data_IF_141860294267
#
_entry.id   IF_141860294267
#
_cell.length_a   1.000
_cell.length_b   1.000
_cell.length_c   1.000
_cell.angle_alpha   90.00
_cell.angle_beta   90.00
_cell.angle_gamma   90.00
#
_symmetry.space_group_name_H-M   'P 1'
#
loop_
_entity.id
_entity.type
_entity.pdbx_description
1 polymer ?
#
# COMPACT_ATOMS: atom_id res chain seq x y z
N UNK A 1 -4.67 18.15 -9.95
CA UNK A 1 -4.68 16.86 -9.81
C UNK A 1 -4.07 16.12 -11.09
N UNK A 2 -3.96 16.95 -12.39
CA UNK A 2 -3.99 16.28 -14.19
C UNK A 2 -2.40 16.31 -14.18
N UNK A 3 -1.52 15.73 -13.27
CA UNK A 3 0.09 15.82 -13.85
C UNK A 3 0.48 14.07 -13.67
N UNK A 4 -0.59 13.35 -12.63
CA UNK A 4 -0.44 12.48 -11.99
C UNK A 4 -0.95 10.88 -13.59
N UNK A 5 -2.34 11.16 -13.79
CA UNK A 5 -2.90 10.93 -14.64
C UNK A 5 -2.10 10.16 -16.32
N UNK A 6 -1.36 11.21 -16.49
CA UNK A 6 -0.61 11.29 -17.62
C UNK A 6 0.94 10.55 -17.58
N UNK A 7 1.32 10.64 -16.08
CA UNK A 7 2.49 9.74 -15.51
C UNK A 7 2.31 8.50 -15.59
N UNK A 8 0.87 7.94 -14.84
CA UNK A 8 0.35 6.30 -14.67
C UNK A 8 0.24 5.83 -16.17
N UNK A 9 -0.40 6.32 -17.12
CA UNK A 9 -0.65 6.52 -19.05
C UNK A 9 0.88 5.76 -19.39
N UNK A 10 1.56 7.01 -19.28
CA UNK A 10 3.07 7.11 -19.38
C UNK A 10 3.62 5.24 -18.78
N UNK A 11 3.15 5.19 -17.83
CA UNK A 11 4.20 4.36 -17.16
C UNK A 11 3.39 2.92 -17.89
N UNK A 12 1.82 2.49 -17.75
CA UNK A 12 1.25 1.70 -18.37
C UNK A 12 1.93 1.55 -19.64
N UNK A 13 2.27 2.15 -20.49
CA UNK A 13 2.24 2.04 -21.92
C UNK A 13 3.75 1.70 -22.52
N UNK A 14 4.67 2.33 -21.42
CA UNK A 14 6.17 1.66 -21.20
C UNK A 14 6.13 0.41 -21.01
N UNK A 15 5.35 0.00 -19.70
CA UNK A 15 5.53 -1.64 -19.76
C UNK A 15 4.78 -2.39 -20.39
N UNK A 16 4.13 -1.98 -21.02
CA UNK A 16 3.23 -2.58 -22.14
C UNK A 16 4.10 -3.05 -23.41
N UNK A 17 4.75 -1.69 -24.01
CA UNK A 17 5.73 -1.74 -25.23
C UNK A 17 7.06 -2.73 -24.38
N UNK A 18 7.38 -2.70 -23.59
CA UNK A 18 8.19 -3.80 -23.37
C UNK A 18 7.57 -5.24 -23.09
N UNK A 19 6.78 -5.74 -22.04
CA UNK A 19 6.80 -6.50 -22.74
C UNK A 19 6.23 -7.48 -24.10
N UNK A 20 5.39 -6.56 -24.72
CA UNK A 20 4.87 -6.79 -25.98
C UNK A 20 6.27 -7.14 -26.69
N UNK A 21 7.28 -6.34 -26.79
CA UNK A 21 9.02 -6.36 -27.54
C UNK A 21 9.09 -7.86 -27.16
N UNK A 22 9.74 -7.94 -25.84
CA UNK A 22 9.93 -9.22 -25.21
C UNK A 22 9.15 -10.26 -25.47
N UNK A 23 8.10 -10.47 -26.04
CA UNK A 23 7.27 -11.46 -26.90
C UNK A 23 7.19 -11.93 -27.62
N UNK A 24 7.42 -10.43 -28.41
CA UNK A 24 7.61 -10.58 -30.44
C UNK A 24 8.92 -11.31 -30.54
N UNK A 25 10.26 -10.40 -29.51
CA UNK A 25 11.24 -11.28 -29.90
C UNK A 25 11.51 -12.71 -29.22
N UNK A 26 10.70 -13.29 -28.47
CA UNK A 26 10.75 -14.22 -28.48
C UNK A 26 9.95 -15.38 -29.10
N UNK A 27 8.50 -14.99 -29.48
CA UNK A 27 7.94 -15.76 -30.68
C UNK A 27 8.00 -14.23 -32.05
N UNK A 28 8.88 -14.91 -33.02
CA UNK A 28 9.06 -14.42 -34.39
C UNK A 28 8.03 -14.78 -35.06
N UNK A 29 7.23 -13.75 -35.77
CA UNK A 29 6.05 -14.68 -37.10
C UNK A 29 6.26 -13.60 -38.08
N UNK A 30 5.95 -14.30 -38.85
CA UNK A 30 5.73 -13.93 -40.59
C UNK A 30 5.28 -12.87 -40.64
N UNK A 31 5.39 -11.29 -41.53
CA UNK A 31 4.66 -10.35 -41.47
C UNK A 31 3.27 -10.26 -42.32
N UNK A 32 3.51 -11.45 -43.34
CA UNK A 32 2.10 -11.92 -43.74
C UNK A 32 0.91 -12.96 -42.92
N UNK A 33 1.61 -13.60 -42.22
CA UNK A 33 0.91 -14.20 -41.24
C UNK A 33 0.09 -13.29 -40.00
N UNK A 34 1.13 -12.45 -39.36
CA UNK A 34 0.59 -11.33 -38.58
C UNK A 34 -0.20 -10.41 -39.00
N UNK A 35 -0.39 -10.46 -40.66
CA UNK A 35 -1.30 -9.61 -40.83
C UNK A 35 -2.79 -10.21 -41.31
N UNK A 36 -2.96 -11.20 -41.69
CA UNK A 36 -3.74 -12.68 -41.69
C UNK A 36 -4.66 -12.97 -40.08
N UNK A 37 -3.63 -12.99 -39.76
CA UNK A 37 -3.73 -13.29 -37.83
C UNK A 37 -4.70 -12.24 -37.00
N UNK A 38 -4.22 -10.84 -37.31
CA UNK A 38 -4.22 -9.47 -36.79
C UNK A 38 -6.07 -9.23 -36.94
N UNK A 39 -6.35 -9.63 -38.01
CA UNK A 39 -7.37 -9.44 -39.06
C UNK A 39 -8.62 -10.46 -38.46
N UNK A 40 -8.53 -11.28 -38.09
CA UNK A 40 -9.33 -12.51 -37.52
C UNK A 40 -9.50 -12.04 -35.55
N UNK A 41 -8.11 -12.54 -35.34
CA UNK A 41 -8.18 -11.81 -33.88
C UNK A 41 -8.74 -10.88 -33.44
N UNK A 42 -8.58 -9.62 -34.19
CA UNK A 42 -9.15 -7.79 -34.13
C UNK A 42 -10.58 -8.11 -34.12
N UNK A 43 -11.65 -8.87 -34.98
CA UNK A 43 -12.35 -9.70 -34.69
C UNK A 43 -13.45 -9.94 -33.42
N UNK A 44 -12.54 -11.55 -33.27
CA UNK A 44 -12.89 -12.20 -32.16
C UNK A 44 -12.31 -11.71 -30.41
N UNK A 45 -11.55 -10.55 -30.74
CA UNK A 45 -10.97 -10.03 -29.82
C UNK A 45 -11.47 -8.71 -28.66
N UNK A 46 -12.42 -8.10 -30.07
CA UNK A 46 -13.47 -7.38 -29.82
C UNK A 46 -14.61 -8.00 -28.80
N UNK A 47 -15.22 -9.05 -29.37
CA UNK A 47 -16.44 -9.41 -28.98
C UNK A 47 -16.41 -10.22 -27.45
N UNK A 48 -15.02 -11.25 -27.32
CA UNK A 48 -14.59 -11.50 -25.85
C UNK A 48 -13.95 -10.73 -25.01
N UNK A 49 -13.50 -9.39 -25.71
CA UNK A 49 -13.15 -8.39 -24.52
C UNK A 49 -14.65 -7.35 -24.13
N UNK A 50 -15.46 -7.64 -24.91
CA UNK A 50 -16.41 -6.72 -24.03
C UNK A 50 -17.64 -7.60 -23.17
N UNK A 51 -17.23 -9.06 -23.67
CA UNK A 51 -18.03 -10.20 -22.17
C UNK A 51 -16.49 -9.95 -20.96
N UNK A 52 -15.50 -10.06 -21.53
CA UNK A 52 -14.55 -10.28 -20.02
C UNK A 52 -14.22 -9.30 -19.49
N UNK A 53 -14.44 -7.64 -20.08
CA UNK A 53 -14.42 -6.75 -19.35
C UNK A 53 -15.11 -6.94 -18.53
N UNK A 54 -16.86 -6.79 -18.64
CA UNK A 54 -18.00 -6.98 -17.85
C UNK A 54 -17.38 -7.65 -16.49
N UNK A 55 -16.81 -8.98 -16.66
CA UNK A 55 -16.92 -9.97 -15.77
C UNK A 55 -15.51 -9.58 -14.81
N UNK A 56 -14.57 -8.89 -15.54
CA UNK A 56 -13.13 -8.34 -15.23
C UNK A 56 -13.69 -7.10 -13.94
N UNK A 57 -14.78 -6.29 -14.45
CA UNK A 57 -14.86 -5.12 -13.74
C UNK A 57 -15.84 -5.59 -12.72
N UNK A 58 -16.73 -6.65 -12.83
CA UNK A 58 -17.43 -7.03 -11.34
C UNK A 58 -16.05 -7.50 -10.12
N UNK A 59 -14.89 -8.26 -10.54
CA UNK A 59 -14.12 -8.83 -10.04
C UNK A 59 -13.13 -8.19 -9.65
N UNK A 60 -13.12 -7.01 -10.04
CA UNK A 60 -11.87 -5.84 -9.74
C UNK A 60 -12.54 -5.02 -8.88
N UNK A 61 -13.96 -4.69 -8.92
CA UNK A 61 -14.87 -3.94 -7.82
C UNK A 61 -14.74 -4.51 -6.56
N UNK A 62 -15.23 -5.97 -6.44
CA UNK A 62 -14.91 -7.06 -5.09
C UNK A 62 -13.85 -7.04 -4.61
N UNK A 63 -12.72 -6.92 -5.36
CA UNK A 63 -11.57 -7.03 -4.95
C UNK A 63 -11.01 -6.08 -4.55
N UNK A 64 -11.24 -4.91 -4.71
CA UNK A 64 -10.90 -3.37 -4.65
C UNK A 64 -11.56 -3.01 -3.04
N UNK A 65 -12.59 -2.93 -3.38
CA UNK A 65 -13.82 -3.45 -1.75
C UNK A 65 -13.63 -3.83 -0.51
N UNK A 66 -13.15 -5.48 -0.96
CA UNK A 66 -12.47 -6.46 0.29
C UNK A 66 -11.22 -5.72 0.35
N UNK A 67 -10.29 -5.75 -0.61
CA UNK A 67 -8.72 -5.32 -0.09
C UNK A 67 -8.99 -3.66 0.54
N UNK A 68 -10.21 -2.62 0.16
CA UNK A 68 -10.67 -1.83 1.27
C UNK A 68 -10.83 -2.00 2.26
N UNK A 69 -11.72 -2.50 2.54
CA UNK A 69 -12.35 -3.31 3.98
C UNK A 69 -11.54 -3.99 4.88
N UNK A 70 -10.53 -4.65 4.08
CA UNK A 70 -9.36 -5.12 5.04
C UNK A 70 -8.16 -4.37 5.55
N UNK A 71 -7.87 -3.20 4.36
CA UNK A 71 -7.10 -2.06 4.96
C UNK A 71 -7.83 -1.14 5.92
N UNK A 72 -8.88 -0.86 6.01
CA UNK A 72 -9.94 0.19 7.15
C UNK A 72 -9.66 -0.74 8.39
N UNK A 73 -9.77 -2.18 8.13
CA UNK A 73 -9.38 -3.24 9.45
C UNK A 73 -8.43 -2.91 10.37
N UNK A 74 -7.22 -3.20 9.50
CA UNK A 74 -6.31 -2.98 9.87
C UNK A 74 -5.50 -1.28 10.39
N UNK A 75 -5.93 -0.49 9.65
CA UNK A 75 -5.67 1.02 10.02
C UNK A 75 -6.35 1.11 11.47
N UNK A 76 -7.65 0.64 11.79
CA UNK A 76 -8.39 0.87 12.78
C UNK A 76 -7.57 0.11 14.07
N UNK A 77 -7.52 -1.37 13.46
CA UNK A 77 -6.99 -1.85 14.69
C UNK A 77 -5.55 -1.36 15.29
N UNK A 78 -4.59 -0.51 14.16
CA UNK A 78 -3.40 -0.07 14.52
C UNK A 78 -3.29 0.85 15.32
N UNK A 79 -4.30 1.79 14.86
CA UNK A 79 -4.84 2.72 15.94
C UNK A 79 -5.33 2.74 16.86
N UNK A 80 -5.76 1.76 16.90
CA UNK A 80 -6.31 1.06 18.66
C UNK A 80 -5.39 0.63 19.76
N UNK A 81 -4.44 -0.05 19.24
CA UNK A 81 -3.31 -0.80 19.66
C UNK A 81 -2.34 0.33 20.12
N UNK A 82 -1.77 1.72 18.93
CA UNK A 82 -1.18 2.59 19.30
C UNK A 82 -1.91 3.45 20.32
N UNK A 83 -3.41 3.91 20.53
CA UNK A 83 -4.00 4.46 21.74
C UNK A 83 -3.47 3.80 22.60
N UNK A 84 -3.85 2.57 22.84
CA UNK A 84 -3.69 1.99 23.99
C UNK A 84 -2.08 1.91 24.57
N UNK A 85 -1.34 1.15 23.40
CA UNK A 85 0.20 1.56 24.49
C UNK A 85 0.26 3.00 24.79
N UNK A 86 -0.20 3.74 24.37
CA UNK A 86 0.44 5.48 23.97
C UNK A 86 -0.29 5.42 26.03
N UNK A 87 -1.11 5.24 26.01
CA UNK A 87 -2.17 5.18 27.39
C UNK A 87 -1.06 4.34 28.96
N UNK A 88 -0.83 3.32 28.26
CA UNK A 88 0.40 2.74 29.43
C UNK A 88 1.32 3.62 29.19
N UNK A 89 2.50 3.61 28.15
CA UNK A 89 3.63 4.63 28.51
C UNK A 89 3.32 5.70 29.12
N UNK A 90 2.38 6.76 28.85
CA UNK A 90 1.91 8.05 30.05
C UNK A 90 2.17 7.55 31.38
N UNK A 91 1.30 6.06 31.78
CA UNK A 91 0.79 6.08 33.17
C UNK A 91 2.23 5.71 33.21
N UNK A 92 3.55 4.81 32.92
CA UNK A 92 4.69 4.33 33.16
C UNK A 92 5.50 5.52 33.65
N UNK A 93 5.35 6.76 32.60
CA UNK A 93 6.11 8.03 32.60
C UNK A 93 5.71 8.50 33.66
N UNK A 94 4.72 8.61 34.07
CA UNK A 94 4.26 9.23 35.32
C UNK A 94 4.54 8.75 36.81
N UNK A 95 4.48 7.30 36.85
CA UNK A 95 5.05 6.72 38.19
C UNK A 95 6.95 7.06 37.98
N UNK A 96 7.55 6.76 36.62
CA UNK A 96 8.71 7.19 36.56
C UNK A 96 9.22 8.25 37.21
N UNK A 97 8.40 9.61 37.07
CA UNK A 97 8.76 11.02 37.17
C UNK A 97 8.66 10.92 38.91
N UNK A 98 7.56 10.65 39.21
CA UNK A 98 7.23 10.73 40.66
C UNK A 98 8.34 9.94 41.15
N UNK A 99 9.26 8.70 41.01
CA UNK A 99 9.64 8.20 41.29
C UNK A 99 11.76 9.08 41.76
N UNK A 100 11.79 9.49 40.33
CA UNK A 100 12.85 10.83 40.64
C UNK A 100 12.53 11.74 41.02
N UNK A 101 11.66 12.28 41.35
CA UNK A 101 11.38 13.83 41.99
C UNK A 101 11.26 13.14 43.32
N UNK A 102 11.07 11.76 44.08
CA UNK A 102 11.31 11.63 45.12
C UNK A 102 12.63 11.13 45.63
N UNK A 103 12.79 10.75 44.87
CA UNK A 103 14.61 10.49 44.74
C UNK A 103 15.84 11.73 45.03
N UNK A 104 15.24 12.70 44.23
CA UNK A 104 15.54 13.47 44.13
C UNK A 104 15.39 14.50 45.65
N UNK A 105 14.00 14.12 45.86
CA UNK A 105 14.10 15.34 47.23
C UNK A 105 14.83 14.16 48.50
N UNK A 106 15.04 12.58 48.98
CA UNK A 106 15.73 11.94 49.85
C UNK A 106 17.33 12.83 49.35
N UNK A 107 17.75 12.54 48.03
CA UNK A 107 18.77 13.20 48.46
C UNK A 107 19.64 14.63 48.41
N UNK A 108 18.46 15.53 48.35
CA UNK A 108 18.64 16.59 48.86
C UNK A 108 18.93 16.87 50.20
N UNK A 109 17.85 16.08 50.97
CA UNK A 109 17.71 15.72 52.73
C UNK A 109 18.60 15.55 52.90
N UNK A 110 19.71 14.42 52.64
CA UNK A 110 20.97 13.96 52.59
C UNK A 110 22.35 14.69 52.27
N UNK A 111 22.54 15.73 51.13
CA UNK A 111 23.26 16.44 51.49
C UNK A 111 23.14 17.70 52.69
N UNK A 112 22.04 18.59 52.60
CA UNK A 112 22.24 19.48 53.52
C UNK A 112 22.43 18.55 55.55
N UNK A 113 21.89 17.02 55.62
CA UNK A 113 22.41 16.05 56.79
C UNK A 113 24.37 16.23 56.12
N UNK A 114 24.89 16.46 55.58
CA UNK A 114 26.44 16.37 55.37
C UNK A 114 26.96 17.37 55.67
N UNK A 115 26.21 18.25 55.23
CA UNK A 115 26.68 20.23 55.44
C UNK A 115 26.68 20.82 56.93
N UNK A 116 25.92 20.01 57.66
CA UNK A 116 25.31 20.70 58.98
C UNK A 116 26.71 19.88 60.04
#
# INVERSE_FOLDING_TARGET
MSNNTGNTIVALLTGAAIGAGFGLLYAPQSGKETREQLKEEAGKAKDKLSKEYDDLSAQVSDFADSAKSKFEKRVDKLFKSANNQADDILANMESELESLRKKNADLVKELDKLKA
#
